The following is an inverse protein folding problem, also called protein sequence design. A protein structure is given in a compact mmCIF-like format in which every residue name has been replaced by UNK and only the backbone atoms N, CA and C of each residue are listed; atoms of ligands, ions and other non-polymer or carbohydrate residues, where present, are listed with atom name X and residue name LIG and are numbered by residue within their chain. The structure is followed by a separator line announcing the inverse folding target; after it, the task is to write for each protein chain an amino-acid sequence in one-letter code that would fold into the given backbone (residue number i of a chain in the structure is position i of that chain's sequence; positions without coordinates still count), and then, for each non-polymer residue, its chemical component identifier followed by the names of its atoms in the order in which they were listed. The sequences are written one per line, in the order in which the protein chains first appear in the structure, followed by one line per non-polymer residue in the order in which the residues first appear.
data_IF_256712198017
#
_entry.id   IF_256712198017
#
_cell.length_a   1.000
_cell.length_b   1.000
_cell.length_c   1.000
_cell.angle_alpha   90.00
_cell.angle_beta   90.00
_cell.angle_gamma   90.00
#
_symmetry.space_group_name_H-M   'P 1'
#
loop_
_entity.id
_entity.type
_entity.pdbx_description
1 polymer ?
#
# COMPACT_ATOMS: atom_id res chain seq x y z
N UNK A 1 22.79 -7.24 -16.46
CA UNK A 1 23.67 -6.18 -15.63
C UNK A 1 24.92 -6.86 -14.83
N UNK A 2 24.19 -7.77 -14.08
CA UNK A 2 25.50 -8.04 -13.09
C UNK A 2 26.15 -9.10 -13.91
N UNK A 3 26.41 -9.70 -14.58
CA UNK A 3 27.16 -10.55 -15.56
C UNK A 3 28.41 -9.30 -16.17
N UNK A 4 27.51 -8.36 -16.23
CA UNK A 4 28.47 -6.93 -16.94
C UNK A 4 29.15 -5.87 -15.77
N UNK A 5 28.64 -6.48 -14.67
CA UNK A 5 29.49 -5.66 -13.57
C UNK A 5 30.37 -6.96 -12.52
N UNK A 6 30.89 -8.15 -13.43
CA UNK A 6 31.37 -8.97 -12.65
C UNK A 6 31.18 -9.83 -11.34
N UNK A 7 29.92 -9.88 -11.48
CA UNK A 7 29.00 -10.51 -10.07
C UNK A 7 28.61 -11.79 -10.06
N UNK A 8 28.87 -12.80 -9.05
CA UNK A 8 28.77 -14.18 -9.12
C UNK A 8 26.81 -13.93 -9.11
N UNK A 9 26.30 -14.79 -10.56
CA UNK A 9 24.93 -14.62 -10.73
C UNK A 9 23.92 -15.43 -9.33
N UNK A 10 24.69 -16.82 -9.29
CA UNK A 10 23.94 -17.56 -8.59
C UNK A 10 23.26 -17.19 -7.51
N UNK A 11 24.29 -16.25 -6.25
CA UNK A 11 23.41 -15.76 -4.87
C UNK A 11 22.43 -14.86 -5.59
N UNK A 12 22.52 -14.07 -6.26
CA UNK A 12 21.17 -12.92 -6.46
C UNK A 12 19.72 -13.67 -6.88
N UNK A 13 20.06 -14.67 -7.62
CA UNK A 13 18.81 -15.22 -8.56
C UNK A 13 18.16 -15.98 -7.64
N UNK A 14 18.62 -16.72 -6.20
CA UNK A 14 18.00 -17.65 -5.43
C UNK A 14 18.18 -17.62 -4.38
N UNK A 15 18.25 -15.65 -4.19
CA UNK A 15 18.01 -15.80 -2.73
C UNK A 15 16.34 -15.35 -1.88
N UNK A 16 15.42 -15.84 -2.81
CA UNK A 16 13.84 -15.31 -2.97
C UNK A 16 13.43 -14.05 -2.86
N UNK A 17 14.37 -12.81 -3.09
CA UNK A 17 14.16 -11.78 -2.29
C UNK A 17 13.00 -10.90 -4.19
N UNK A 18 13.66 -11.35 -5.33
CA UNK A 18 12.56 -11.39 -6.19
C UNK A 18 10.84 -11.64 -6.20
N UNK A 19 10.95 -12.70 -5.63
CA UNK A 19 9.74 -12.82 -4.96
C UNK A 19 8.82 -12.33 -3.99
N UNK A 20 9.75 -11.68 -2.95
CA UNK A 20 8.88 -10.92 -2.10
C UNK A 20 8.41 -9.71 -2.75
N UNK A 21 9.47 -9.38 -3.66
CA UNK A 21 9.62 -7.80 -4.10
C UNK A 21 8.54 -8.18 -5.10
N UNK A 22 7.88 -9.18 -5.56
CA UNK A 22 6.77 -9.17 -6.22
C UNK A 22 5.52 -9.24 -5.98
N UNK A 23 5.69 -10.38 -4.75
CA UNK A 23 4.27 -10.68 -3.87
C UNK A 23 4.01 -9.17 -3.03
N UNK A 24 4.66 -8.15 -2.29
CA UNK A 24 4.36 -6.97 -2.10
C UNK A 24 4.18 -6.34 -3.27
N UNK A 25 4.17 -6.47 -4.21
CA UNK A 25 3.93 -5.24 -5.22
C UNK A 25 2.89 -5.56 -5.60
N UNK A 26 2.55 -7.11 -5.95
CA UNK A 26 0.74 -7.48 -6.39
C UNK A 26 -0.05 -7.20 -5.19
N UNK A 27 0.34 -7.12 -4.43
CA UNK A 27 -0.57 -7.06 -2.43
C UNK A 27 -0.85 -5.48 -3.02
N UNK A 28 -0.17 -4.52 -3.55
CA UNK A 28 -0.22 -3.03 -3.26
C UNK A 28 -0.80 -2.20 -4.62
N UNK A 29 -0.95 -2.84 -5.77
CA UNK A 29 -1.45 -3.20 -7.15
C UNK A 29 -3.09 -3.18 -6.95
N UNK A 30 -4.24 -2.55 -7.95
CA UNK A 30 -5.69 -3.36 -7.90
C UNK A 30 -5.33 -4.55 -8.12
N UNK A 31 -6.25 -5.48 -7.69
CA UNK A 31 -6.81 -7.02 -8.02
C UNK A 31 -6.82 -7.28 -9.17
N UNK A 32 -7.46 -6.41 -10.46
CA UNK A 32 -8.27 -6.62 -11.76
C UNK A 32 -7.14 -5.76 -12.60
N UNK A 33 -6.11 -5.09 -11.98
CA UNK A 33 -5.05 -4.81 -12.86
C UNK A 33 -4.57 -5.44 -14.08
N UNK A 34 -4.61 -4.91 -15.35
CA UNK A 34 -4.02 -6.17 -16.97
C UNK A 34 -2.97 -5.88 -16.31
N UNK A 35 -2.63 -7.38 -16.91
CA UNK A 35 -1.61 -8.20 -16.87
C UNK A 35 0.09 -7.47 -17.03
N UNK A 36 -0.13 -6.82 -18.21
CA UNK A 36 1.20 -5.66 -18.33
C UNK A 36 1.71 -4.82 -17.67
N UNK A 37 0.95 -4.38 -16.50
CA UNK A 37 0.91 -3.11 -15.69
C UNK A 37 1.88 -4.40 -14.57
N UNK A 38 1.01 -5.43 -14.56
CA UNK A 38 2.32 -6.25 -13.30
C UNK A 38 3.54 -5.99 -13.81
N UNK A 39 3.59 -6.77 -15.08
CA UNK A 39 4.69 -7.04 -15.85
C UNK A 39 5.13 -5.71 -15.72
N UNK A 40 4.97 -4.43 -16.15
CA UNK A 40 6.05 -3.52 -16.14
C UNK A 40 6.48 -3.08 -14.77
N UNK A 41 5.70 -3.13 -13.67
CA UNK A 41 6.19 -2.85 -12.51
C UNK A 41 6.80 -3.59 -11.40
N UNK A 42 6.62 -5.14 -12.05
CA UNK A 42 7.90 -5.99 -11.46
C UNK A 42 9.20 -5.64 -12.51
N UNK A 43 9.29 -5.47 -13.73
CA UNK A 43 9.87 -5.58 -14.55
C UNK A 43 11.18 -4.58 -13.80
N UNK A 44 10.36 -3.04 -13.12
CA UNK A 44 10.97 -1.51 -13.07
C UNK A 44 11.41 -1.90 -11.88
N UNK A 45 10.60 -2.76 -10.97
CA UNK A 45 11.33 -3.34 -9.42
C UNK A 45 12.48 -3.82 -9.49
N UNK A 46 12.48 -4.65 -10.44
CA UNK A 46 13.45 -5.99 -10.41
C UNK A 46 15.01 -4.65 -11.18
N UNK A 47 14.82 -4.72 -12.31
CA UNK A 47 15.93 -4.08 -13.25
C UNK A 47 16.33 -2.71 -12.65
N UNK A 48 15.69 -1.45 -12.40
CA UNK A 48 15.85 -0.69 -12.34
C UNK A 48 16.20 -0.12 -10.72
N UNK A 49 15.13 -0.77 -9.90
CA UNK A 49 15.27 -0.10 -8.30
C UNK A 49 16.17 -1.08 -7.77
N UNK A 50 16.29 -2.19 -8.37
CA UNK A 50 17.41 -3.24 -7.23
C UNK A 50 18.63 -3.71 -8.50
N UNK A 51 18.16 -4.03 -9.38
CA UNK A 51 19.62 -4.62 -10.00
C UNK A 51 21.01 -3.16 -10.89
N UNK A 52 20.04 -1.99 -10.92
CA UNK A 52 20.89 -1.34 -11.84
C UNK A 52 21.91 -0.62 -10.42
N UNK A 53 21.66 -0.91 -8.99
CA UNK A 53 22.21 -0.32 -7.85
C UNK A 53 23.19 -1.72 -7.25
N UNK A 54 23.09 -2.47 -8.41
CA UNK A 54 23.84 -3.89 -8.30
C UNK A 54 23.34 -5.03 -6.90
N UNK A 55 22.47 -5.27 -7.17
CA UNK A 55 21.39 -5.96 -6.31
C UNK A 55 21.41 -6.27 -4.72
N UNK A 56 20.88 -7.44 -3.98
CA UNK A 56 20.33 -7.21 -3.02
C UNK A 56 21.14 -6.43 -2.07
N UNK A 57 21.09 -5.48 -1.21
CA UNK A 57 21.64 -5.35 -0.02
C UNK A 57 22.59 -3.23 -0.83
N UNK A 58 22.12 -3.26 -1.99
CA UNK A 58 22.62 -2.00 -2.44
C UNK A 58 21.54 -1.28 -2.55
N UNK A 59 20.03 -1.42 -2.65
CA UNK A 59 19.45 -0.46 -2.70
C UNK A 59 18.92 0.36 -1.95
N UNK A 60 18.92 1.79 -2.97
CA UNK A 60 18.75 2.34 -1.76
C UNK A 60 17.05 3.11 -1.28
N UNK A 61 16.41 2.49 -1.97
CA UNK A 61 14.60 2.07 -1.93
C UNK A 61 14.39 0.92 -1.47
N UNK A 62 13.05 0.54 -0.93
CA UNK A 62 12.37 -0.27 -1.29
C UNK A 62 12.07 -0.69 -2.65
N UNK A 63 12.52 -1.77 -3.48
CA UNK A 63 12.18 -2.18 -4.94
C UNK A 63 10.46 -2.29 -5.50
N UNK A 64 10.16 -2.79 -4.52
CA UNK A 64 8.31 -2.91 -4.62
C UNK A 64 7.71 -1.78 -4.24
N UNK A 65 7.66 -0.87 -3.76
CA UNK A 65 7.32 0.64 -3.51
C UNK A 65 7.76 1.40 -4.71
N UNK A 66 9.19 1.63 -5.27
CA UNK A 66 9.72 2.24 -6.31
C UNK A 66 8.30 1.53 -7.58
N UNK A 67 8.55 0.59 -8.23
CA UNK A 67 7.75 -0.52 -8.99
C UNK A 67 5.94 -0.22 -8.91
N UNK A 68 5.76 0.51 -7.73
CA UNK A 68 4.33 0.69 -6.87
C UNK A 68 4.05 2.34 -7.93
N UNK A 69 5.29 3.01 -6.94
CA UNK A 69 5.17 4.54 -7.26
C UNK A 69 5.60 4.60 -8.80
N UNK A 70 5.98 4.07 -9.31
CA UNK A 70 6.45 3.99 -11.32
C UNK A 70 4.97 3.86 -11.94
N UNK A 71 3.89 2.71 -11.39
CA UNK A 71 2.86 2.16 -12.11
C UNK A 71 1.60 3.22 -11.57
N UNK A 72 1.47 4.24 -10.07
CA UNK A 72 0.55 5.32 -9.38
C UNK A 72 0.48 6.56 -10.64
N UNK A 73 1.88 6.67 -10.71
CA UNK A 73 2.36 8.48 -11.48
C UNK A 73 2.25 7.90 -13.22
N UNK A 74 2.45 6.52 -13.49
CA UNK A 74 2.40 6.75 -14.99
C UNK A 74 0.88 6.21 -15.63
N UNK A 75 0.52 5.31 -14.86
CA UNK A 75 -1.25 4.78 -15.31
C UNK A 75 -2.24 4.76 -14.17
N UNK A 76 -2.41 6.32 -13.50
CA UNK A 76 -3.36 6.62 -12.58
C UNK A 76 -4.52 6.12 -12.66
N UNK A 77 -5.72 5.81 -13.76
CA UNK A 77 -7.03 5.66 -13.79
C UNK A 77 -6.72 4.18 -13.73
N UNK A 78 -6.13 3.09 -14.58
CA UNK A 78 -6.02 1.33 -13.54
C UNK A 78 -5.64 1.16 -12.42
N UNK A 79 -4.82 2.49 -11.69
CA UNK A 79 -4.60 1.94 -10.43
C UNK A 79 -5.71 2.57 -9.29
N UNK A 80 -6.79 3.66 -9.73
CA UNK A 80 -8.20 4.09 -8.82
C UNK A 80 -8.89 2.68 -9.10
N UNK A 81 -8.83 2.00 -9.95
CA UNK A 81 -9.70 0.91 -10.16
C UNK A 81 -9.83 -0.27 -9.41
N UNK A 82 -10.61 -0.05 -7.84
CA UNK A 82 -10.26 -1.34 -6.78
C UNK A 82 -11.93 -1.92 -7.15
N UNK A 83 -11.86 -3.18 -6.70
CA UNK A 83 -13.07 -3.67 -6.60
C UNK A 83 -13.85 -3.00 -5.10
N UNK A 84 -15.17 -3.07 -5.28
CA UNK A 84 -15.84 -2.84 -4.19
C UNK A 84 -15.59 -4.42 -3.27
N UNK A 85 -16.41 -4.27 -1.98
CA UNK A 85 -16.79 -5.31 -1.07
C UNK A 85 -17.70 -6.05 -1.80
N UNK A 86 -17.40 -7.26 -1.48
CA UNK A 86 -18.55 -8.58 -2.19
C UNK A 86 -20.57 -8.16 -1.75
N UNK A 87 -19.84 -8.31 -0.72
CA UNK A 87 -21.56 -7.67 -0.05
C UNK A 87 -22.39 -6.35 -0.44
N UNK A 88 -21.32 -5.26 -1.41
CA UNK A 88 -21.76 -3.92 -1.96
C UNK A 88 -21.62 -3.93 -3.40
N UNK A 89 -21.09 -5.75 -3.65
CA UNK A 89 -20.97 -5.90 -5.45
C UNK A 89 -22.30 -5.84 -5.97
N UNK A 90 -23.01 -4.94 -6.73
CA UNK A 90 -23.68 -5.13 -7.68
C UNK A 90 -23.94 -6.52 -8.55
N UNK A 91 -22.84 -6.89 -8.90
CA UNK A 91 -22.92 -8.01 -9.81
C UNK A 91 -21.41 -8.79 -9.35
N UNK A 92 -21.30 -9.67 -8.10
CA UNK A 92 -20.40 -10.85 -7.67
C UNK A 92 -19.29 -10.98 -8.87
N UNK A 93 -17.64 -11.04 -8.79
CA UNK A 93 -17.58 -11.49 -10.00
C UNK A 93 -17.11 -12.61 -9.40
N UNK A 94 -16.93 -13.74 -10.27
CA UNK A 94 -16.18 -15.27 -10.43
C UNK A 94 -14.74 -15.34 -10.39
N UNK A 95 -14.19 -16.09 -10.05
CA UNK A 95 -12.86 -16.67 -10.19
C UNK A 95 -12.10 -16.59 -12.01
N UNK A 96 -12.98 -17.15 -12.84
CA UNK A 96 -13.05 -17.31 -14.18
C UNK A 96 -13.30 -15.80 -15.10
N UNK A 97 -13.98 -14.92 -14.38
CA UNK A 97 -14.71 -13.60 -14.96
C UNK A 97 -13.18 -12.68 -14.54
N UNK A 98 -12.82 -12.83 -12.89
CA UNK A 98 -11.60 -11.96 -13.02
C UNK A 98 -10.55 -12.45 -13.88
N UNK A 99 -10.13 -14.04 -14.23
CA UNK A 99 -9.12 -14.05 -15.07
C UNK A 99 -8.98 -13.34 -16.59
N UNK A 100 -10.10 -13.00 -16.97
CA UNK A 100 -10.79 -12.86 -18.35
C UNK A 100 -10.74 -11.44 -18.36
N UNK A 101 -10.96 -10.92 -17.39
CA UNK A 101 -10.73 -9.23 -17.17
C UNK A 101 -9.35 -9.17 -17.26
N UNK A 102 -8.68 -9.76 -16.63
CA UNK A 102 -7.19 -9.23 -16.52
C UNK A 102 -6.48 -9.41 -17.46
N UNK A 103 -6.81 -10.32 -18.52
CA UNK A 103 -6.07 -10.96 -19.50
C UNK A 103 -6.32 -10.45 -21.17
N UNK A 104 -8.00 -9.57 -20.77
CA UNK A 104 -8.51 -9.35 -21.96
C UNK A 104 -8.61 -8.36 -22.24
N UNK A 105 -9.36 -7.19 -20.93
CA UNK A 105 -9.71 -6.07 -20.66
C UNK A 105 -11.11 -5.66 -21.02
N UNK A 106 -11.93 -7.04 -21.19
CA UNK A 106 -13.06 -6.84 -21.14
C UNK A 106 -14.09 -8.15 -20.85
N UNK A 107 -15.48 -8.09 -20.21
CA UNK A 107 -16.05 -8.51 -19.72
C UNK A 107 -17.71 -8.47 -20.21
N UNK A 108 -18.20 -9.65 -20.98
CA UNK A 108 -19.31 -9.33 -21.49
C UNK A 108 -19.82 -8.28 -21.95
N UNK A 109 -19.12 -7.11 -22.59
CA UNK A 109 -19.21 -6.16 -23.25
C UNK A 109 -19.38 -5.03 -22.38
N UNK A 110 -19.48 -5.26 -21.12
CA UNK A 110 -19.10 -4.29 -19.93
C UNK A 110 -18.11 -3.92 -19.27
N UNK A 111 -17.06 -2.49 -19.43
CA UNK A 111 -16.10 -2.21 -18.99
C UNK A 111 -15.40 -2.78 -17.51
N UNK A 112 -14.48 -2.48 -17.13
CA UNK A 112 -14.25 -2.49 -15.66
C UNK A 112 -14.94 -1.65 -14.65
N UNK A 113 -15.22 -0.29 -15.37
CA UNK A 113 -15.73 0.81 -14.81
C UNK A 113 -17.20 0.14 -13.92
N UNK A 114 -17.99 -1.10 -14.46
CA UNK A 114 -19.46 -1.89 -13.88
C UNK A 114 -18.50 -2.48 -12.75
N UNK A 115 -17.42 -2.60 -12.47
CA UNK A 115 -16.86 -3.60 -11.04
C UNK A 115 -16.38 -2.79 -10.84
N UNK A 116 -15.99 -1.39 -10.77
CA UNK A 116 -15.27 -0.89 -10.04
C UNK A 116 -15.32 -0.04 -9.01
N UNK A 117 -14.89 0.05 -7.87
CA UNK A 117 -15.22 1.24 -7.11
C UNK A 117 -14.07 1.90 -6.72
N UNK A 118 -14.44 2.79 -6.00
CA UNK A 118 -13.72 4.33 -4.95
C UNK A 118 -12.89 3.01 -3.75
N UNK A 119 -11.67 3.29 -3.16
CA UNK A 119 -11.12 2.62 -2.24
C UNK A 119 -11.44 3.24 -0.51
N UNK A 120 -12.13 3.27 0.33
CA UNK A 120 -12.12 3.81 1.53
C UNK A 120 -11.59 5.19 1.71
N UNK A 121 -10.32 4.95 1.78
CA UNK A 121 -9.51 6.24 1.76
C UNK A 121 -10.24 7.25 0.96
N UNK A 122 -9.73 6.69 -0.85
CA UNK A 122 -10.28 7.86 -1.28
C UNK A 122 -11.70 8.40 -1.63
N UNK A 123 -12.98 7.50 -1.08
CA UNK A 123 -13.98 8.15 -0.88
C UNK A 123 -14.48 9.19 0.09
N UNK A 124 -13.45 8.58 1.54
CA UNK A 124 -13.57 10.05 2.57
C UNK A 124 -12.77 10.89 1.98
N UNK A 125 -11.78 11.03 0.99
CA UNK A 125 -10.62 12.40 0.57
C UNK A 125 -12.01 13.17 -0.13
N UNK A 126 -12.50 12.24 -1.35
CA UNK A 126 -13.46 13.06 -2.44
C UNK A 126 -14.83 13.70 -1.65
N UNK A 127 -15.03 12.84 -0.69
CA UNK A 127 -16.53 13.18 -0.37
C UNK A 127 -16.49 14.20 0.90
N UNK A 128 -15.15 14.91 1.28
CA UNK A 128 -14.41 15.69 3.10
C UNK A 128 -14.33 16.90 1.28
N UNK A 129 -14.30 17.01 0.23
CA UNK A 129 -13.34 18.00 -0.74
C UNK A 129 -14.99 18.47 -1.48
N UNK A 130 -16.15 17.63 -1.22
CA UNK A 130 -17.56 17.64 -1.65
C UNK A 130 -18.35 18.62 -0.25
N UNK A 131 -17.76 18.76 0.97
CA UNK A 131 -18.14 19.17 1.86
C UNK A 131 -18.99 18.62 3.04
N UNK A 132 -18.58 17.38 2.58
CA UNK A 132 -19.81 16.43 3.53
C UNK A 132 -18.82 16.24 4.86
N UNK A 133 -19.49 16.10 6.14
CA UNK A 133 -18.97 15.87 7.46
C UNK A 133 -18.38 14.10 7.39
N UNK A 134 -17.11 14.41 7.73
CA UNK A 134 -16.63 12.52 8.04
C UNK A 134 -17.58 11.88 8.90
N UNK A 135 -18.25 12.44 10.03
CA UNK A 135 -19.16 11.28 10.72
C UNK A 135 -20.37 11.00 9.66
N UNK A 136 -21.05 11.48 9.02
CA UNK A 136 -22.08 11.05 7.80
C UNK A 136 -21.28 10.41 6.69
N UNK A 137 -19.97 10.66 6.28
CA UNK A 137 -19.33 9.69 5.47
C UNK A 137 -19.09 8.33 5.98
N UNK A 138 -18.79 7.88 7.07
CA UNK A 138 -18.63 7.25 8.06
C UNK A 138 -19.78 6.17 8.35
N UNK A 139 -20.66 6.37 8.26
CA UNK A 139 -21.95 6.02 8.38
C UNK A 139 -22.50 5.42 6.95
N UNK A 140 -22.06 5.55 6.19
CA UNK A 140 -22.29 5.27 4.65
C UNK A 140 -21.75 3.34 4.47
N UNK A 141 -22.63 2.82 3.64
CA UNK A 141 -22.40 1.27 3.72
C UNK A 141 -20.78 0.64 3.68
N UNK A 142 -20.18 1.67 2.90
CA UNK A 142 -18.99 1.08 2.36
C UNK A 142 -17.92 1.03 3.78
N UNK A 143 -18.20 1.87 5.07
CA UNK A 143 -17.45 1.96 6.09
C UNK A 143 -17.73 1.00 7.33
N UNK A 144 -17.33 0.35 7.81
CA UNK A 144 -17.30 -0.39 8.66
C UNK A 144 -17.39 0.07 10.54
N UNK A 145 -16.73 -0.34 11.38
CA UNK A 145 -16.37 0.35 12.49
C UNK A 145 -15.42 1.39 12.76
N UNK A 146 -14.77 0.85 11.97
CA UNK A 146 -13.42 1.90 12.31
C UNK A 146 -12.33 1.98 11.04
N UNK A 147 -12.77 1.72 9.52
CA UNK A 147 -12.51 1.96 8.66
C UNK A 147 -13.45 1.41 7.57
N UNK A 148 -12.93 0.76 6.59
CA UNK A 148 -13.55 0.62 5.14
C UNK A 148 -13.81 -0.97 5.45
N UNK A 149 -15.33 -1.34 5.10
CA UNK A 149 -15.40 -2.75 5.68
C UNK A 149 -14.84 -3.76 4.81
N UNK A 150 -14.44 -4.58 5.55
CA UNK A 150 -13.67 -5.45 5.25
C UNK A 150 -11.69 -4.97 4.90
N UNK A 151 -11.49 -3.67 4.75
CA UNK A 151 -10.65 -3.62 5.01
C UNK A 151 -10.03 -3.25 6.31
N UNK A 152 -10.28 -3.30 7.64
CA UNK A 152 -10.20 -3.51 8.94
C UNK A 152 -9.65 -4.89 9.24
N UNK A 153 -10.80 -5.49 8.61
CA UNK A 153 -9.78 -7.70 8.74
C UNK A 153 -8.60 -7.71 8.06
N UNK A 154 -8.86 -7.05 6.80
CA UNK A 154 -7.03 -7.15 5.96
C UNK A 154 -6.21 -6.35 7.09
N UNK A 155 -6.19 -4.73 7.08
CA UNK A 155 -4.76 -4.56 8.55
C UNK A 155 -5.27 -5.01 9.76
N UNK A 156 -5.93 -6.01 10.23
CA UNK A 156 -5.65 -6.67 11.90
C UNK A 156 -4.95 -7.97 11.14
N UNK A 157 -5.13 -8.80 10.11
CA UNK A 157 -4.39 -9.77 9.86
C UNK A 157 -2.64 -9.18 9.51
N UNK A 158 -2.80 -7.87 8.68
CA UNK A 158 -1.15 -7.76 8.40
C UNK A 158 -0.57 -7.52 9.44
N UNK A 159 -1.31 -6.54 10.27
CA UNK A 159 -0.72 -6.43 11.49
C UNK A 159 -0.63 -8.34 12.53
N UNK A 160 -1.41 -8.92 12.91
CA UNK A 160 -1.05 -10.04 13.47
C UNK A 160 0.18 -10.60 12.94
N UNK A 161 0.33 -10.72 11.54
CA UNK A 161 1.71 -11.22 10.67
C UNK A 161 2.75 -10.75 11.26
N UNK A 162 2.67 -9.33 10.87
CA UNK A 162 3.71 -8.29 11.26
C UNK A 162 4.22 -8.29 13.06
N UNK A 163 3.34 -8.60 14.33
CA UNK A 163 3.41 -8.96 15.39
C UNK A 163 4.23 -10.29 15.41
N UNK A 164 3.88 -11.83 14.70
CA UNK A 164 4.60 -12.58 14.22
C UNK A 164 6.00 -12.84 14.17
N UNK A 165 6.70 -11.51 13.06
CA UNK A 165 7.52 -11.45 12.33
C UNK A 165 8.40 -10.57 13.59
N UNK A 166 8.07 -10.14 14.24
CA UNK A 166 8.16 -9.18 15.52
C UNK A 166 9.06 -10.61 17.01
N UNK A 167 8.56 -11.24 17.33
CA UNK A 167 8.34 -12.80 17.88
C UNK A 167 9.48 -13.45 17.50
N UNK A 168 9.34 -13.77 16.26
CA UNK A 168 10.24 -14.61 15.69
C UNK A 168 11.50 -13.90 15.52
N UNK A 169 11.67 -12.66 15.94
CA UNK A 169 12.89 -11.57 15.55
C UNK A 169 13.30 -11.10 14.15
N UNK A 170 12.50 -11.42 13.29
CA UNK A 170 12.91 -11.47 11.58
C UNK A 170 12.90 -9.83 11.49
N UNK A 171 11.69 -9.11 12.01
CA UNK A 171 11.72 -7.64 12.30
C UNK A 171 12.14 -6.70 13.60
N UNK A 172 12.00 -5.49 13.67
CA UNK A 172 12.59 -4.86 15.53
C UNK A 172 10.99 -4.00 15.38
N UNK A 173 10.41 -4.18 16.77
CA UNK A 173 9.55 -3.49 16.71
C UNK A 173 9.45 -1.73 16.35
N UNK A 174 10.63 -1.25 16.74
CA UNK A 174 11.09 0.15 16.61
C UNK A 174 10.10 1.04 15.42
N UNK A 175 10.37 0.54 13.80
CA UNK A 175 10.19 1.11 12.96
C UNK A 175 8.26 0.96 12.60
N UNK A 176 7.76 -0.17 12.95
CA UNK A 176 6.52 -0.24 13.15
C UNK A 176 5.50 0.83 13.59
N UNK A 177 6.54 0.41 15.29
CA UNK A 177 5.63 1.08 16.57
C UNK A 177 5.39 2.49 16.46
N UNK A 178 6.38 3.23 15.94
CA UNK A 178 7.15 4.81 15.74
C UNK A 178 6.72 5.33 14.64
N UNK A 179 5.85 4.23 13.13
CA UNK A 179 5.27 4.79 12.61
C UNK A 179 3.18 4.61 12.79
N UNK A 180 2.86 3.53 13.05
CA UNK A 180 1.69 3.55 13.66
C UNK A 180 1.38 4.61 14.89
N UNK A 181 2.15 4.46 16.16
CA UNK A 181 2.12 6.14 17.07
C UNK A 181 2.41 7.90 16.27
N UNK A 182 2.87 7.72 15.47
CA UNK A 182 3.23 8.87 14.47
C UNK A 182 2.11 9.16 14.05
N UNK A 183 1.72 8.38 12.98
CA UNK A 183 -0.07 8.57 12.32
C UNK A 183 -0.84 8.80 13.20
N UNK A 184 -1.03 8.03 14.50
CA UNK A 184 -2.09 7.93 15.24
C UNK A 184 -1.93 9.85 15.87
N UNK A 185 -0.94 9.86 16.46
CA UNK A 185 -0.73 10.75 17.26
C UNK A 185 -0.81 12.30 16.44
N UNK A 186 -0.49 12.34 15.03
CA UNK A 186 -0.87 13.56 13.83
C UNK A 186 -2.20 13.42 13.68
N UNK A 187 -2.79 12.26 12.98
CA UNK A 187 -4.44 12.27 13.39
C UNK A 187 -4.73 12.74 14.27
N UNK A 188 -4.81 12.28 15.41
CA UNK A 188 -5.58 12.92 16.52
C UNK A 188 -5.71 14.07 17.07
N UNK A 189 -4.51 15.14 17.12
CA UNK A 189 -4.17 15.82 17.21
C UNK A 189 -4.91 17.05 15.67
N UNK A 190 -5.10 16.42 14.42
CA UNK A 190 -5.59 17.58 13.39
C UNK A 190 -7.42 17.44 13.79
N UNK A 191 -7.33 15.62 13.87
CA UNK A 191 -9.51 15.67 14.22
C UNK A 191 -9.92 16.26 15.59
N UNK A 192 -8.85 16.60 16.62
CA UNK A 192 -9.17 17.79 17.96
C UNK A 192 -9.03 19.22 17.78
N UNK A 193 -8.25 19.47 16.22
CA UNK A 193 -8.04 21.15 15.83
C UNK A 193 -9.49 20.60 15.36
N UNK A 194 -9.42 20.47 14.02
CA UNK A 194 -10.77 20.58 12.95
C UNK A 194 -11.45 19.02 12.53
N UNK A 195 -12.29 18.63 12.97
CA UNK A 195 -12.57 16.99 12.50
C UNK A 195 -13.52 16.51 11.58
N UNK A 196 -13.87 18.36 10.92
CA UNK A 196 -14.08 17.96 9.34
C UNK A 196 -13.19 17.94 8.22
N UNK A 197 -11.76 18.12 8.32
CA UNK A 197 -10.44 17.80 7.42
C UNK A 197 -10.30 16.59 7.41
N UNK A 198 -10.69 15.67 8.13
CA UNK A 198 -10.09 14.04 8.16
C UNK A 198 -11.14 13.09 8.59
N UNK A 199 -10.89 11.81 8.51
CA UNK A 199 -11.28 10.91 9.04
C UNK A 199 -10.80 10.77 10.51
N UNK A 200 -11.42 10.11 10.98
CA UNK A 200 -11.12 9.10 12.19
C UNK A 200 -9.74 8.51 12.68
N UNK A 201 -8.80 8.76 14.24
CA UNK A 201 -7.27 8.37 13.92
C UNK A 201 -7.48 6.34 13.88
N UNK A 202 -7.83 6.12 14.10
CA UNK A 202 -8.36 4.80 13.94
C UNK A 202 -8.54 4.28 12.08
N UNK A 203 -9.45 5.19 11.75
CA UNK A 203 -9.62 5.65 9.97
C UNK A 203 -8.33 5.48 9.40
N UNK A 204 -7.37 5.76 9.88
CA UNK A 204 -6.08 5.98 9.31
C UNK A 204 -5.53 4.56 9.59
N UNK A 205 -5.58 4.54 10.59
CA UNK A 205 -4.83 3.24 11.16
C UNK A 205 -5.14 1.77 9.88
N UNK A 206 -6.25 1.85 10.29
CA UNK A 206 -7.08 0.55 9.70
C UNK A 206 -7.67 0.15 8.27
N UNK A 207 -7.31 1.60 7.18
CA UNK A 207 -7.47 1.87 5.88
C UNK A 207 -6.17 1.93 5.29
N UNK A 208 -6.53 1.79 3.70
CA UNK A 208 -5.26 1.66 3.03
C UNK A 208 -4.12 0.73 3.38
N UNK A 209 -3.07 0.89 3.28
CA UNK A 209 -1.84 0.19 2.94
C UNK A 209 -0.95 0.10 4.12
N UNK A 210 -1.66 0.54 5.96
CA UNK A 210 -1.10 1.21 6.75
C UNK A 210 -0.07 0.23 7.32
N UNK A 211 -0.93 -1.57 7.89
CA UNK A 211 -0.03 -2.54 8.48
C UNK A 211 0.80 -2.89 7.49
N UNK A 212 0.09 -3.27 6.42
CA UNK A 212 1.44 -3.61 5.18
C UNK A 212 2.58 -2.47 5.36
N UNK A 213 2.97 -0.90 5.40
CA UNK A 213 3.20 -0.73 5.26
C UNK A 213 4.29 -0.60 6.50
N UNK A 214 4.11 -0.38 7.44
CA UNK A 214 4.48 -0.54 8.84
C UNK A 214 4.95 -1.88 9.09
N UNK A 215 4.68 -2.74 9.05
CA UNK A 215 5.03 -4.28 9.08
C UNK A 215 5.91 -5.00 7.93
N UNK A 216 5.87 -4.63 6.67
CA UNK A 216 6.27 -5.47 5.69
C UNK A 216 7.33 -4.72 4.64
N UNK A 217 6.71 -3.11 4.80
CA UNK A 217 7.49 -2.46 4.01
C UNK A 217 8.37 -1.72 4.47
N UNK A 218 8.29 -0.70 5.57
CA UNK A 218 8.83 0.34 6.47
C UNK A 218 10.48 -0.83 7.12
N UNK A 219 10.25 -2.11 7.16
CA UNK A 219 11.12 -2.78 7.99
C UNK A 219 12.23 -3.22 7.12
N UNK A 220 12.17 -3.11 5.91
CA UNK A 220 13.33 -3.84 4.87
C UNK A 220 14.64 -3.58 5.45
N UNK A 221 15.34 -4.30 5.47
CA UNK A 221 16.75 -4.55 6.54
C UNK A 221 17.58 -3.74 5.26
N UNK A 222 17.24 -3.28 4.29
CA UNK A 222 18.36 -2.94 3.23
C UNK A 222 18.54 -1.32 3.22
N UNK A 223 16.96 -0.76 3.00
CA UNK A 223 16.78 0.69 2.68
C UNK A 223 16.37 1.29 4.09
N UNK A 224 16.43 0.46 5.28
CA UNK A 224 15.57 1.16 6.76
C UNK A 224 17.33 1.59 7.09
N UNK A 225 16.90 2.31 8.52
CA UNK A 225 17.70 2.82 9.45
C UNK A 225 18.72 1.52 10.07
N UNK A 226 19.71 1.15 10.23
CA UNK A 226 20.29 0.37 11.21
C UNK A 226 20.56 0.67 12.72
N UNK A 227 20.32 1.89 12.76
CA UNK A 227 20.54 2.10 14.70
C UNK A 227 19.36 2.66 15.33
N UNK A 228 19.59 1.78 16.04
CA UNK A 228 18.14 1.99 17.44
C UNK A 228 17.21 3.31 17.57
N UNK A 229 18.04 4.47 17.59
CA UNK A 229 17.37 5.85 17.45
C UNK A 229 16.77 6.02 16.23
N UNK A 230 17.68 6.21 15.29
CA UNK A 230 17.35 5.99 13.70
C UNK A 230 16.08 5.27 13.46
N UNK A 231 16.16 4.13 13.35
CA UNK A 231 14.41 3.66 13.04
C UNK A 231 13.82 3.88 13.96
N UNK A 232 13.41 4.49 14.93
CA UNK A 232 12.10 5.38 15.61
C UNK A 232 12.03 7.02 15.19
N UNK A 233 13.14 7.58 14.59
CA UNK A 233 13.19 8.57 13.91
C UNK A 233 12.33 8.33 12.16
N UNK A 234 13.08 7.33 11.69
CA UNK A 234 12.73 7.24 10.40
C UNK A 234 10.93 6.40 10.52
N UNK A 235 11.21 5.93 11.51
CA UNK A 235 9.41 4.94 11.32
C UNK A 235 8.83 6.19 11.68
N UNK A 236 8.65 7.00 12.54
CA UNK A 236 7.77 8.52 12.87
C UNK A 236 7.95 8.94 11.66
N UNK A 237 8.66 9.49 10.78
CA UNK A 237 8.92 10.12 9.70
C UNK A 237 8.10 9.20 8.79
N UNK A 238 8.03 8.57 8.33
CA UNK A 238 7.07 7.26 7.40
C UNK A 238 5.70 8.04 8.11
N UNK A 239 5.34 7.35 8.97
CA UNK A 239 3.99 7.90 9.98
C UNK A 239 3.41 9.29 9.68
N UNK A 240 4.32 10.07 9.74
CA UNK A 240 4.04 12.00 9.56
C UNK A 240 3.96 11.77 8.26
N UNK A 241 4.28 11.86 7.26
CA UNK A 241 4.07 11.79 5.94
C UNK A 241 3.17 11.35 4.55
N UNK A 242 3.25 10.15 5.52
CA UNK A 242 1.89 9.16 4.95
C UNK A 242 0.20 10.00 5.46
N UNK A 243 0.62 10.81 6.52
CA UNK A 243 -0.88 11.43 7.25
C UNK A 243 -0.75 12.76 6.36
N UNK A 244 0.16 13.59 6.20
CA UNK A 244 0.62 14.24 5.33
C UNK A 244 -0.09 14.49 4.00
N UNK A 245 0.30 12.98 3.36
CA UNK A 245 -0.06 13.02 1.94
C UNK A 245 -1.74 12.45 1.99
N UNK A 246 -1.97 12.09 2.85
CA UNK A 246 -3.50 11.05 2.71
C UNK A 246 -4.00 13.10 3.07
N UNK A 247 -3.95 13.66 3.63
CA UNK A 247 -4.94 15.17 3.71
C UNK A 247 -4.47 15.74 2.90
N UNK A 248 -3.46 16.52 2.38
CA UNK A 248 -3.12 17.43 1.62
C UNK A 248 -2.40 17.37 0.78
N UNK A 249 -2.07 15.95 0.44
CA UNK A 249 -1.23 14.88 -1.01
C UNK A 249 -2.62 15.21 -2.09
N UNK A 250 -2.21 14.62 -3.51
CA UNK A 250 -2.91 13.91 -4.36
C UNK A 250 -3.04 12.47 -4.14
N UNK A 251 -2.64 12.23 -3.98
CA UNK A 251 -2.78 10.85 -3.47
C UNK A 251 -3.53 10.13 -2.23
N UNK A 252 -4.99 9.10 -2.61
CA UNK A 252 -5.42 8.45 -1.24
C UNK A 252 -4.67 7.88 -0.69
N UNK A 253 -3.77 7.47 -0.43
CA UNK A 253 -2.15 6.72 0.38
C UNK A 253 -1.37 7.51 0.28
N UNK A 254 -0.28 7.71 1.21
CA UNK A 254 0.75 8.32 1.86
C UNK A 254 1.95 6.98 1.61
N UNK A 255 1.49 5.55 2.15
CA UNK A 255 2.54 4.58 2.74
C UNK A 255 3.73 4.48 1.58
N UNK A 256 3.31 4.45 0.62
CA UNK A 256 4.69 4.42 -0.73
C UNK A 256 5.43 5.51 -1.61
N UNK A 257 5.43 6.24 -0.55
CA UNK A 257 5.90 8.03 -0.74
C UNK A 257 6.75 8.50 0.49
N UNK A 258 5.97 8.07 1.50
CA UNK A 258 6.53 8.14 3.08
C UNK A 258 7.90 7.31 3.17
#
# INVERSE_FOLDING_TARGET
MLKLRHRPLKPFLSDGSAAVTAVLLALAIPPLSPWWMTVIGVTFAIVFAKHLYGGLGYNPFNPAMIGYVLLLISFPLEMTTWLPVQSLAEQPMGWMSALQLIFTGQFNGLGIDAYSGATPLDAMKTQIVLLQHPEFISSQPMFGMAGGLGWEWINIWFALGGIWLIYRKVISWHVPVAMILALLIISSITTLIDPTISGSPLFHLLSGGTMLGAFFIATDPVSGSTTLKGRIVFGAGVGILTYVIRIWGGYPDGVAFA
#
